data_IF_200959790638
#
_entry.id   IF_200959790638
#
_cell.length_a   1.000
_cell.length_b   1.000
_cell.length_c   1.000
_cell.angle_alpha   90.00
_cell.angle_beta   90.00
_cell.angle_gamma   90.00
#
_symmetry.space_group_name_H-M   'P 1'
#
loop_
_entity.id
_entity.type
_entity.pdbx_description
1 polymer ?
#
# COMPACT_ATOMS: atom_id res chain seq x y z
N UNK A 1 -6.55 1.70 7.33
CA UNK A 1 -5.60 1.78 8.29
C UNK A 1 -5.94 1.03 9.48
N UNK A 2 -4.75 0.25 9.59
CA UNK A 2 -4.84 -0.73 11.20
C UNK A 2 -4.27 0.33 11.73
N UNK A 3 -4.89 0.21 13.28
CA UNK A 3 -4.80 0.60 14.13
C UNK A 3 -3.73 -0.18 15.28
N UNK A 4 -3.98 -1.44 14.96
CA UNK A 4 -2.90 -2.48 15.38
C UNK A 4 -1.33 -2.43 15.23
N UNK A 5 -1.10 -1.61 13.94
CA UNK A 5 0.17 -1.54 13.68
C UNK A 5 0.70 -0.42 14.72
N UNK A 6 0.07 0.63 14.98
CA UNK A 6 0.29 1.83 15.92
C UNK A 6 0.85 1.11 17.48
N UNK A 7 -0.02 0.38 17.64
CA UNK A 7 -0.33 0.04 18.90
C UNK A 7 1.04 -1.19 19.01
N UNK A 8 1.22 -1.98 17.89
CA UNK A 8 2.62 -2.93 18.00
C UNK A 8 3.83 -1.94 18.24
N UNK A 9 3.73 -0.58 17.57
CA UNK A 9 4.64 -0.17 17.57
C UNK A 9 5.20 0.71 18.42
N UNK A 10 4.02 1.50 19.43
CA UNK A 10 4.28 1.31 20.55
C UNK A 10 4.81 0.56 21.90
N UNK A 11 4.65 -0.92 21.58
CA UNK A 11 4.74 -2.02 22.04
C UNK A 11 6.50 -2.16 21.86
N UNK A 12 6.67 -1.63 20.87
CA UNK A 12 8.31 -2.34 20.42
C UNK A 12 9.02 -1.10 20.71
N UNK A 13 8.82 0.41 20.76
CA UNK A 13 9.48 1.17 21.83
C UNK A 13 9.84 1.41 22.53
N UNK A 14 8.96 0.23 23.72
CA UNK A 14 8.96 0.26 25.27
C UNK A 14 9.53 -1.02 25.55
N UNK A 15 10.39 -1.92 24.57
CA UNK A 15 10.73 -3.22 25.23
C UNK A 15 12.44 -2.86 25.32
N UNK A 16 12.75 -3.18 26.13
CA UNK A 16 13.86 -3.84 26.76
C UNK A 16 14.54 -4.62 26.28
N UNK A 17 16.11 -4.40 26.07
CA UNK A 17 16.43 -6.01 25.40
C UNK A 17 17.18 -6.68 26.38
N UNK A 18 16.83 -8.20 25.86
CA UNK A 18 17.21 -9.20 27.10
C UNK A 18 17.85 -8.91 27.83
N UNK A 19 19.48 -8.50 27.25
CA UNK A 19 20.55 -7.84 27.65
C UNK A 19 20.81 -6.65 28.75
N UNK A 20 19.73 -5.69 28.38
CA UNK A 20 19.36 -4.75 29.34
C UNK A 20 18.42 -5.35 30.35
N UNK A 21 17.51 -6.50 30.54
CA UNK A 21 16.69 -6.52 31.44
C UNK A 21 17.11 -7.25 33.09
N UNK A 22 18.60 -7.99 32.27
CA UNK A 22 19.13 -8.64 33.28
C UNK A 22 20.21 -7.81 34.18
N UNK A 23 20.27 -6.82 33.62
CA UNK A 23 21.52 -6.06 33.98
C UNK A 23 20.57 -5.04 34.70
N UNK A 24 19.52 -4.59 34.50
CA UNK A 24 18.42 -3.76 34.98
C UNK A 24 18.09 -4.46 36.16
N UNK A 25 17.50 -5.76 36.10
CA UNK A 25 17.17 -6.43 37.66
C UNK A 25 17.98 -6.79 38.82
N UNK A 26 19.43 -6.85 38.14
CA UNK A 26 20.96 -6.77 39.25
C UNK A 26 21.04 -5.26 39.26
N UNK A 27 20.56 -4.04 39.07
CA UNK A 27 21.07 -2.83 39.22
C UNK A 27 19.43 -2.35 39.84
N UNK A 28 18.03 -2.84 39.69
CA UNK A 28 17.16 -2.62 40.71
C UNK A 28 17.76 -3.11 41.84
N UNK A 29 18.00 -4.01 42.40
CA UNK A 29 18.21 -4.40 43.87
C UNK A 29 19.29 -3.55 44.47
N UNK A 30 19.83 -2.76 43.96
CA UNK A 30 21.12 -1.75 43.93
C UNK A 30 20.98 -0.40 44.61
N UNK A 31 19.64 0.11 43.27
CA UNK A 31 19.30 1.49 43.61
C UNK A 31 18.15 1.56 43.33
N UNK A 32 17.74 2.01 44.78
CA UNK A 32 16.32 2.95 44.67
C UNK A 32 16.81 4.25 44.63
N UNK A 33 16.07 4.67 43.59
CA UNK A 33 16.23 6.71 43.07
C UNK A 33 16.99 6.47 41.54
N UNK A 34 16.07 7.20 40.60
CA UNK A 34 16.76 7.58 39.57
C UNK A 34 16.64 7.48 37.68
N UNK A 35 15.25 7.38 37.24
CA UNK A 35 15.30 7.90 35.98
C UNK A 35 15.58 6.99 34.85
N UNK A 36 14.93 6.02 33.99
CA UNK A 36 15.03 5.94 32.75
C UNK A 36 13.64 6.65 32.18
N UNK A 37 13.72 8.21 32.03
CA UNK A 37 12.90 9.00 30.88
C UNK A 37 13.63 8.63 29.58
N UNK A 38 12.31 7.97 28.94
CA UNK A 38 11.90 8.66 27.27
C UNK A 38 10.65 8.42 27.97
N UNK A 39 10.18 9.27 28.25
CA UNK A 39 9.00 9.91 27.77
C UNK A 39 8.73 10.52 25.94
N UNK A 40 8.27 10.05 25.03
CA UNK A 40 8.17 10.74 23.93
C UNK A 40 7.36 11.46 24.87
N UNK A 41 7.73 13.07 25.15
CA UNK A 41 7.48 14.37 25.65
C UNK A 41 5.70 14.78 24.34
N UNK A 42 4.82 14.43 24.63
CA UNK A 42 4.03 15.45 23.98
C UNK A 42 2.33 14.98 24.82
N UNK A 43 1.57 15.81 25.24
CA UNK A 43 0.48 15.74 25.82
C UNK A 43 -0.06 14.82 26.06
N UNK A 44 -1.02 14.70 27.05
CA UNK A 44 -1.54 13.72 27.88
C UNK A 44 -1.69 11.96 27.55
N UNK A 45 -0.65 11.77 27.97
CA UNK A 45 -0.60 10.35 28.06
C UNK A 45 -0.74 9.44 29.38
N UNK A 46 -2.20 8.87 29.44
CA UNK A 46 -2.57 8.36 30.62
C UNK A 46 -1.19 6.98 30.49
N UNK A 47 -0.89 7.08 31.51
CA UNK A 47 0.11 5.59 32.02
C UNK A 47 -0.12 4.57 31.72
N UNK A 48 0.11 3.99 30.04
CA UNK A 48 -0.60 2.81 29.41
C UNK A 48 1.02 2.02 30.00
N UNK A 49 0.72 1.00 30.58
CA UNK A 49 1.69 -0.16 30.71
C UNK A 49 1.71 -0.74 29.34
N UNK A 50 2.65 -1.06 28.73
CA UNK A 50 2.19 -1.73 27.44
C UNK A 50 3.49 -3.29 27.97
N UNK A 51 2.79 -4.58 28.07
CA UNK A 51 2.86 -5.81 27.69
C UNK A 51 4.41 -5.72 27.18
N UNK A 52 5.53 -6.42 27.60
CA UNK A 52 6.94 -7.15 26.76
C UNK A 52 6.21 -8.44 26.38
N UNK A 53 7.29 -8.12 24.92
CA UNK A 53 6.95 -9.34 23.82
C UNK A 53 8.05 -10.76 24.24
N UNK A 54 7.21 -11.93 24.28
CA UNK A 54 8.12 -13.09 25.24
C UNK A 54 9.21 -13.65 23.54
N UNK A 55 9.04 -13.03 22.14
CA UNK A 55 9.84 -13.43 21.78
C UNK A 55 10.39 -12.10 21.14
N UNK A 56 11.74 -12.43 19.86
CA UNK A 56 12.70 -11.78 19.33
C UNK A 56 11.84 -10.87 18.19
N UNK A 57 11.82 -10.09 18.06
CA UNK A 57 11.13 -9.29 16.80
C UNK A 57 12.20 -9.33 15.33
N UNK A 58 12.76 -9.25 14.43
CA UNK A 58 14.11 -9.26 13.74
C UNK A 58 13.53 -7.81 12.57
N UNK A 59 11.87 -7.49 12.33
CA UNK A 59 11.84 -7.15 11.18
C UNK A 59 9.96 -7.02 11.46
N UNK A 60 10.07 -5.08 11.29
CA UNK A 60 8.13 -4.57 11.36
C UNK A 60 8.01 -4.60 10.20
N UNK A 61 6.66 -5.03 9.88
CA UNK A 61 6.51 -4.68 8.42
C UNK A 61 5.04 -4.02 8.89
N UNK A 62 5.09 -2.78 8.90
CA UNK A 62 3.40 -1.99 8.75
C UNK A 62 3.32 -1.43 7.50
N UNK A 63 1.78 -1.96 6.85
CA UNK A 63 1.32 -1.89 5.83
C UNK A 63 -0.02 -0.89 5.70
N UNK A 64 0.07 -0.01 5.17
CA UNK A 64 -1.09 0.71 5.41
C UNK A 64 -1.44 1.57 6.68
N UNK A 65 -0.29 2.09 7.14
CA UNK A 65 -0.26 2.26 8.83
C UNK A 65 -0.08 4.07 8.81
N UNK A 66 -1.05 4.09 9.62
CA UNK A 66 -0.73 6.14 9.99
C UNK A 66 0.42 6.23 11.22
N UNK A 67 1.55 5.30 11.32
CA UNK A 67 2.44 5.72 12.36
C UNK A 67 2.56 6.89 12.22
N UNK A 68 3.19 7.49 11.52
CA UNK A 68 3.51 8.54 11.32
C UNK A 68 2.91 10.00 11.49
N UNK A 69 1.55 10.32 11.34
CA UNK A 69 0.87 10.90 11.51
C UNK A 69 0.35 10.57 13.16
N UNK A 70 -0.20 9.64 13.57
CA UNK A 70 0.10 9.43 14.70
C UNK A 70 0.93 9.81 15.76
N UNK A 71 2.59 9.74 15.58
CA UNK A 71 3.31 10.94 16.19
C UNK A 71 3.79 12.07 15.92
N UNK A 72 3.17 12.43 15.31
CA UNK A 72 3.05 13.69 14.89
C UNK A 72 1.70 14.48 15.81
N UNK A 73 0.87 13.86 15.65
CA UNK A 73 -0.02 14.10 16.63
C UNK A 73 0.06 14.25 18.07
N UNK A 74 0.94 13.00 18.20
CA UNK A 74 1.31 12.98 19.54
C UNK A 74 2.55 14.52 19.89
N UNK A 75 2.59 15.49 18.88
CA UNK A 75 3.83 15.78 19.12
C UNK A 75 5.24 15.47 18.89
N UNK A 76 5.35 14.54 18.80
CA UNK A 76 6.88 14.65 17.88
C UNK A 76 6.73 14.70 16.55
N UNK A 77 7.70 15.85 16.42
CA UNK A 77 7.73 16.25 15.26
C UNK A 77 9.07 15.76 14.50
N UNK A 78 10.41 15.77 15.27
CA UNK A 78 11.23 15.04 14.70
C UNK A 78 11.48 13.49 15.88
N UNK A 79 12.56 12.93 14.90
CA UNK A 79 12.89 11.86 15.58
C UNK A 79 14.37 11.70 15.50
N UNK A 80 15.31 11.24 16.45
CA UNK A 80 17.06 11.61 15.96
C UNK A 80 17.06 10.50 14.90
N UNK A 81 18.47 10.96 14.17
CA UNK A 81 19.07 10.54 13.26
C UNK A 81 19.37 9.17 13.32
N UNK A 82 19.70 8.82 14.36
CA UNK A 82 20.17 7.32 15.06
C UNK A 82 19.10 6.51 15.63
N UNK A 83 17.62 6.75 15.77
CA UNK A 83 16.47 6.05 16.04
C UNK A 83 16.60 4.88 15.40
N UNK A 84 16.51 4.00 16.39
CA UNK A 84 16.43 2.41 16.02
C UNK A 84 15.69 2.12 17.00
N UNK A 85 14.73 0.89 16.85
CA UNK A 85 13.96 0.17 17.44
C UNK A 85 14.32 -0.55 18.62
N UNK A 86 14.27 -0.57 20.05
CA UNK A 86 15.30 -1.03 20.88
C UNK A 86 15.56 -2.93 21.01
N UNK A 87 14.54 -3.85 20.32
CA UNK A 87 14.47 -5.00 20.41
C UNK A 87 14.16 -5.52 18.66
N UNK A 88 14.13 -4.69 18.26
CA UNK A 88 14.00 -4.79 16.07
C UNK A 88 14.87 -4.32 15.27
N UNK A 89 15.39 -4.81 14.79
CA UNK A 89 16.27 -4.55 13.11
C UNK A 89 16.37 -3.47 12.82
N UNK A 90 14.61 -3.65 12.20
CA UNK A 90 14.32 -2.99 10.97
C UNK A 90 12.90 -2.64 11.14
N UNK A 91 12.54 -1.19 10.79
CA UNK A 91 11.01 -1.00 10.59
C UNK A 91 11.02 -0.41 9.30
N UNK A 92 9.88 -0.98 8.43
CA UNK A 92 9.33 -0.85 7.04
C UNK A 92 8.36 -0.51 6.85
N UNK A 93 7.59 0.82 6.99
CA UNK A 93 6.56 0.98 6.36
C UNK A 93 5.91 1.38 5.22
N UNK A 94 5.37 -0.01 4.54
CA UNK A 94 4.78 0.17 3.47
C UNK A 94 3.45 1.11 2.89
N UNK A 95 3.10 2.05 2.22
CA UNK A 95 2.63 2.67 1.80
C UNK A 95 2.47 2.82 0.53
N UNK A 96 0.81 3.58 -0.03
CA UNK A 96 0.67 3.48 -1.05
C UNK A 96 0.48 5.14 -1.05
N UNK A 97 0.98 5.42 -2.38
CA UNK A 97 1.21 6.93 -2.18
C UNK A 97 -0.30 7.71 -2.69
N UNK A 98 -1.30 7.35 -2.97
CA UNK A 98 -2.74 7.77 -2.80
C UNK A 98 -3.47 7.38 -1.57
N UNK A 99 -2.87 6.76 -0.23
CA UNK A 99 -3.21 6.59 0.92
C UNK A 99 -2.98 8.30 1.82
N UNK A 100 -3.78 9.47 1.88
CA UNK A 100 -4.24 10.10 2.93
C UNK A 100 -3.38 10.07 4.28
N UNK A 101 -3.21 8.98 4.86
CA UNK A 101 -3.20 9.17 6.32
C UNK A 101 -2.06 7.59 6.34
N UNK A 102 -1.57 6.70 5.07
CA UNK A 102 -0.30 6.03 5.55
C UNK A 102 0.88 7.19 5.13
N UNK A 103 1.52 7.90 5.62
CA UNK A 103 2.70 8.47 5.48
C UNK A 103 3.72 8.14 6.35
N UNK A 104 5.28 8.32 4.96
CA UNK A 104 6.16 7.96 5.39
C UNK A 104 6.51 8.58 6.62
N UNK A 105 7.75 7.71 7.17
CA UNK A 105 8.21 8.21 8.39
C UNK A 105 9.87 8.69 8.36
N UNK A 106 10.07 8.50 7.26
CA UNK A 106 11.60 9.00 6.92
C UNK A 106 11.78 11.01 7.00
N UNK A 107 10.68 11.57 7.04
CA UNK A 107 10.90 12.84 7.34
C UNK A 107 11.03 13.59 8.11
N UNK A 108 10.19 12.00 9.61
CA UNK A 108 10.26 12.78 10.88
C UNK A 108 11.70 12.96 11.23
N UNK A 109 12.81 11.56 11.00
CA UNK A 109 13.95 11.17 11.04
C UNK A 109 14.96 12.52 10.51
N UNK A 110 14.46 12.91 9.53
CA UNK A 110 15.57 13.93 8.68
C UNK A 110 14.36 14.69 7.87
N UNK A 111 13.82 15.64 7.78
CA UNK A 111 13.30 16.58 6.59
C UNK A 111 13.63 16.80 5.52
N UNK A 112 14.88 16.39 4.95
CA UNK A 112 15.37 17.00 4.03
C UNK A 112 15.80 15.09 3.12
N UNK A 113 15.22 14.68 3.70
CA UNK A 113 15.06 13.06 3.61
C UNK A 113 14.43 13.53 1.76
N UNK A 114 14.99 13.37 0.82
CA UNK A 114 14.43 13.21 -0.66
C UNK A 114 14.43 11.90 -1.55
N UNK A 115 14.68 10.92 -1.04
CA UNK A 115 15.11 9.32 -1.29
C UNK A 115 13.64 9.32 -1.82
N UNK A 116 13.27 8.71 -3.14
CA UNK A 116 12.15 7.84 -3.23
C UNK A 116 11.68 6.53 -2.69
N UNK A 117 10.17 6.45 -2.81
CA UNK A 117 10.02 5.19 -1.49
C UNK A 117 10.41 4.11 -3.10
N UNK A 118 11.23 2.63 -2.56
CA UNK A 118 11.01 1.78 -3.38
C UNK A 118 10.01 1.35 -3.55
N UNK A 119 9.95 1.05 -5.21
CA UNK A 119 8.55 0.31 -5.72
C UNK A 119 8.77 -0.94 -5.28
N UNK A 120 7.57 -1.92 -3.73
CA UNK A 120 7.67 -3.23 -3.85
C UNK A 120 7.20 -3.78 -5.61
N UNK A 121 7.59 -4.64 -5.93
CA UNK A 121 7.35 -5.75 -7.15
C UNK A 121 5.58 -6.51 -7.18
N UNK A 122 5.10 -5.88 -7.24
CA UNK A 122 3.71 -6.44 -7.13
C UNK A 122 3.74 -7.40 -8.43
N UNK A 123 3.95 -8.69 -8.51
CA UNK A 123 3.05 -9.49 -9.37
C UNK A 123 1.39 -9.25 -9.42
N UNK A 124 1.05 -7.97 -10.68
CA UNK A 124 -0.37 -8.22 -11.18
C UNK A 124 -0.33 -9.72 -11.28
N UNK A 125 -1.11 -10.36 -10.69
CA UNK A 125 -1.69 -11.51 -11.66
C UNK A 125 -2.34 -11.25 -12.97
N UNK A 126 -1.55 -12.58 -13.53
CA UNK A 126 -2.40 -12.34 -15.32
C UNK A 126 -3.56 -11.87 -15.66
N UNK A 127 -4.13 -11.94 -14.46
CA UNK A 127 -6.13 -12.10 -14.91
C UNK A 127 -6.47 -10.31 -14.71
N UNK A 128 -5.95 -9.10 -14.22
CA UNK A 128 -6.61 -7.73 -14.56
C UNK A 128 -6.28 -7.05 -15.56
N UNK A 129 -4.61 -7.81 -16.65
CA UNK A 129 -4.34 -7.03 -18.05
C UNK A 129 -4.66 -7.84 -19.04
N UNK A 130 -5.33 -9.14 -19.18
CA UNK A 130 -6.03 -9.58 -20.60
C UNK A 130 -6.68 -8.33 -21.14
N UNK A 131 -7.78 -7.70 -20.62
CA UNK A 131 -8.42 -6.59 -21.40
C UNK A 131 -7.40 -5.71 -21.61
N UNK A 132 -6.48 -5.16 -21.04
CA UNK A 132 -5.19 -3.99 -21.61
C UNK A 132 -4.62 -4.43 -22.92
N UNK A 133 -4.17 -5.95 -23.09
CA UNK A 133 -3.74 -6.78 -24.05
C UNK A 133 -4.20 -6.58 -25.33
N UNK A 134 -5.55 -6.83 -24.83
CA UNK A 134 -6.53 -7.21 -26.06
C UNK A 134 -7.10 -5.99 -26.57
N UNK A 135 -7.04 -5.13 -26.26
CA UNK A 135 -7.23 -2.98 -26.09
C UNK A 135 -6.21 -3.03 -27.03
N UNK A 136 -4.92 -2.83 -26.69
CA UNK A 136 -4.15 -2.22 -27.12
C UNK A 136 -3.39 -3.56 -28.91
N UNK A 137 -4.02 -5.55 -28.27
CA UNK A 137 -3.93 -5.82 -29.65
C UNK A 137 -5.21 -5.57 -30.60
N UNK A 138 -5.89 -4.69 -30.50
CA UNK A 138 -7.30 -4.20 -31.06
C UNK A 138 -6.92 -3.38 -31.81
N UNK A 139 -5.95 -2.38 -30.79
CA UNK A 139 -5.55 -0.72 -31.63
C UNK A 139 -4.72 -1.10 -33.02
N UNK A 140 -3.65 -2.39 -32.44
CA UNK A 140 -3.14 -2.26 -33.71
C UNK A 140 -3.53 -3.48 -34.67
N UNK A 141 -4.55 -3.90 -35.03
CA UNK A 141 -4.95 -4.59 -36.04
C UNK A 141 -6.19 -4.17 -36.89
N UNK A 142 -5.11 -3.05 -37.46
CA UNK A 142 -6.12 -2.37 -38.91
C UNK A 142 -6.55 -3.10 -39.58
N UNK A 143 -5.75 -4.45 -40.07
CA UNK A 143 -6.44 -5.44 -41.15
C UNK A 143 -7.63 -6.11 -40.65
N UNK A 144 -7.79 -6.17 -39.13
CA UNK A 144 -8.99 -6.76 -38.72
C UNK A 144 -10.40 -5.95 -38.85
N UNK A 145 -9.75 -4.78 -38.43
CA UNK A 145 -11.08 -3.85 -38.99
C UNK A 145 -11.57 -3.52 -40.24
N UNK A 146 -10.70 -3.94 -41.48
CA UNK A 146 -11.28 -3.81 -42.82
C UNK A 146 -11.45 -5.08 -42.80
N UNK A 147 -11.31 -6.05 -42.38
CA UNK A 147 -11.79 -7.55 -42.83
C UNK A 147 -13.18 -7.70 -42.15
N UNK A 148 -13.69 -6.81 -41.06
CA UNK A 148 -14.90 -7.14 -40.64
C UNK A 148 -15.66 -5.95 -41.23
N UNK A 149 -15.12 -4.76 -41.67
CA UNK A 149 -16.10 -3.91 -42.71
C UNK A 149 -16.53 -4.51 -43.86
N UNK A 150 -15.63 -5.04 -44.62
CA UNK A 150 -15.91 -5.60 -45.98
C UNK A 150 -16.53 -6.99 -46.01
N UNK A 151 -16.60 -7.81 -44.79
CA UNK A 151 -17.61 -8.56 -44.88
C UNK A 151 -19.20 -7.94 -43.95
N UNK A 152 -19.20 -6.99 -43.53
CA UNK A 152 -20.47 -6.24 -43.20
C UNK A 152 -21.18 -5.04 -44.49
N UNK A 153 -20.03 -5.21 -45.15
CA UNK A 153 -20.34 -4.66 -46.69
C UNK A 153 -21.70 -5.45 -47.23
N UNK A 154 -20.60 -7.03 -47.71
CA UNK A 154 -20.65 -7.67 -48.45
C UNK A 154 -21.97 -8.44 -47.78
N UNK A 155 -22.36 -8.46 -46.66
CA UNK A 155 -23.50 -8.90 -46.03
C UNK A 155 -25.05 -8.09 -46.28
N UNK A 156 -24.24 -6.53 -46.29
CA UNK A 156 -25.74 -5.43 -46.50
C UNK A 156 -25.89 -5.47 -47.98
N UNK A 157 -25.02 -5.30 -49.10
CA UNK A 157 -25.05 -5.64 -50.55
C UNK A 157 -26.39 -7.03 -50.84
N UNK A 158 -25.79 -8.55 -50.11
CA UNK A 158 -26.52 -9.44 -50.26
C UNK A 158 -27.70 -9.27 -49.74
N UNK A 159 -28.33 -8.93 -48.63
CA UNK A 159 -29.62 -8.40 -47.70
C UNK A 159 -30.12 -7.48 -48.84
N UNK A 160 -29.58 -6.33 -49.26
CA UNK A 160 -30.28 -6.08 -50.40
C UNK A 160 -30.46 -6.26 -51.32
N UNK A 161 -29.60 -6.62 -51.93
CA UNK A 161 -29.99 -7.60 -53.64
C UNK A 161 -31.51 -8.82 -53.16
N UNK A 162 -31.51 -9.60 -51.67
CA UNK A 162 -32.38 -9.99 -51.31
C UNK A 162 -33.78 -9.74 -51.47
N UNK A 163 -33.84 -8.50 -50.67
CA UNK A 163 -34.89 -7.32 -50.50
C UNK A 163 -35.50 -6.87 -51.72
N UNK A 164 -34.59 -6.55 -52.72
CA UNK A 164 -35.13 -6.07 -53.93
C UNK A 164 -35.33 -7.36 -54.83
N UNK A 165 -35.27 -8.37 -55.04
CA UNK A 165 -35.77 -9.60 -55.60
C UNK A 165 -37.22 -9.91 -54.80
N UNK A 166 -37.42 -9.80 -53.85
CA UNK A 166 -38.48 -9.08 -53.44
C UNK A 166 -39.58 -8.57 -53.66
N UNK A 167 -39.31 -7.07 -54.20
CA UNK A 167 -39.62 -6.46 -54.46
C UNK A 167 -40.01 -5.94 -55.68
N UNK A 168 -38.99 -7.26 -56.88
CA UNK A 168 -39.67 -6.83 -58.39
C UNK A 168 -41.05 -8.11 -58.35
N UNK A 169 -40.64 -9.02 -57.56
CA UNK A 169 -42.13 -10.55 -57.74
C UNK A 169 -43.18 -9.78 -57.04
N UNK A 170 -43.51 -8.79 -55.67
CA UNK A 170 -44.70 -8.04 -55.85
C UNK A 170 -45.18 -6.96 -56.65
N UNK A 171 -44.17 -6.39 -57.40
CA UNK A 171 -44.88 -5.64 -58.48
C UNK A 171 -45.26 -6.89 -59.98
N UNK A 172 -44.72 -8.14 -59.93
CA UNK A 172 -45.22 -8.51 -61.26
C UNK A 172 -46.41 -9.14 -61.26
N UNK A 173 -47.41 -9.26 -59.95
CA UNK A 173 -48.61 -9.66 -59.35
C UNK A 173 -49.34 -8.82 -59.11
N UNK A 174 -49.56 -7.65 -60.16
CA UNK A 174 -50.66 -6.82 -60.07
C UNK A 174 -50.41 -5.99 -61.56
N UNK A 175 -50.37 -6.67 -62.57
CA UNK A 175 -50.69 -6.94 -63.69
C UNK A 175 -51.65 -7.90 -64.07
#
# INVERSE_FOLDING_TARGET
>A
HSLGSVILYDILVNQTPANEEEALRNEAENRNTEKKNVCISGTGQMSIQYEKLTFPVSFFFAIGSPIAMFLTVRGITSLASDYVLPTCKGLLNIFHPYDPVAYRLEPLIDPKWTVAPVLLPHHKGRRKRLHLELIDGLSKATDLKQKMVDTFKNTMISITDFVQSYRGSISASTS
#
